data_IF_036752998145
#
_entry.id   IF_036752998145
#
_cell.length_a   1.000
_cell.length_b   1.000
_cell.length_c   1.000
_cell.angle_alpha   90.00
_cell.angle_beta   90.00
_cell.angle_gamma   90.00
#
_symmetry.space_group_name_H-M   'P 1'
#
loop_
_entity.id
_entity.type
_entity.pdbx_description
1 polymer ?
#
# COMPACT_ATOMS: atom_id res chain seq x y z
N UNK A 1 6.48 1.21 38.62
CA UNK A 1 5.29 0.34 37.72
C UNK A 1 5.25 0.34 36.48
N UNK A 2 5.87 -0.54 36.32
CA UNK A 2 5.53 -1.31 34.98
C UNK A 2 4.27 -1.29 34.18
N UNK A 3 3.85 -0.23 32.99
CA UNK A 3 2.58 -0.54 32.27
C UNK A 3 2.68 -1.69 30.85
N UNK A 4 2.24 -2.78 31.36
CA UNK A 4 1.85 -4.02 30.80
C UNK A 4 1.40 -3.03 29.42
N UNK A 5 1.83 -3.00 27.74
CA UNK A 5 0.78 -3.23 26.77
C UNK A 5 0.24 -4.70 26.23
N UNK A 6 -1.04 -4.87 26.66
CA UNK A 6 -1.48 -5.89 25.98
C UNK A 6 -1.56 -5.58 24.40
N UNK A 7 -1.22 -6.46 23.08
CA UNK A 7 -2.08 -6.76 22.34
C UNK A 7 -2.93 -7.70 22.54
N UNK A 8 -3.94 -7.16 22.07
CA UNK A 8 -5.01 -8.37 21.62
C UNK A 8 -4.54 -9.10 20.14
N UNK A 9 -4.42 -10.03 20.44
CA UNK A 9 -4.77 -11.37 19.14
C UNK A 9 -6.05 -11.44 18.98
N UNK A 10 -6.64 -11.39 18.23
CA UNK A 10 -8.29 -12.13 17.45
C UNK A 10 -7.22 -13.57 17.02
N UNK A 11 -8.02 -14.46 18.02
CA UNK A 11 -7.86 -15.35 17.62
C UNK A 11 -9.36 -15.90 17.38
N UNK A 12 -9.46 -16.20 16.08
CA UNK A 12 -10.72 -16.87 15.53
C UNK A 12 -11.28 -17.91 16.46
N UNK A 13 -11.95 -18.01 17.38
CA UNK A 13 -12.55 -18.72 17.76
C UNK A 13 -13.86 -18.70 18.23
N UNK A 14 -15.21 -19.50 17.51
CA UNK A 14 -16.92 -19.18 17.56
C UNK A 14 -17.12 -18.04 18.65
N UNK A 15 -17.41 -17.19 18.63
CA UNK A 15 -18.11 -16.36 19.33
C UNK A 15 -19.76 -16.90 20.02
N UNK A 16 -20.49 -17.38 20.71
CA UNK A 16 -21.25 -17.31 21.47
C UNK A 16 -21.71 -16.24 22.15
N UNK A 17 -23.24 -15.81 21.45
CA UNK A 17 -23.38 -14.88 21.67
C UNK A 17 -24.88 -15.08 22.66
N UNK A 18 -24.80 -14.72 24.04
CA UNK A 18 -25.68 -15.03 25.23
C UNK A 18 -26.24 -13.44 25.19
N UNK A 19 -27.68 -13.63 24.91
CA UNK A 19 -28.70 -12.33 25.36
C UNK A 19 -29.77 -13.16 26.12
N UNK A 20 -29.03 -11.94 27.33
CA UNK A 20 -30.40 -12.45 28.26
C UNK A 20 -31.45 -11.21 28.68
N UNK A 21 -32.85 -11.12 27.94
CA UNK A 21 -33.58 -9.98 27.72
C UNK A 21 -34.64 -10.76 29.14
N UNK A 22 -34.68 -9.56 30.26
CA UNK A 22 -34.99 -9.98 31.22
C UNK A 22 -36.64 -8.80 31.50
N UNK A 23 -37.45 -9.41 31.07
CA UNK A 23 -39.30 -8.87 31.60
C UNK A 23 -39.59 -9.04 32.58
N UNK A 24 -40.26 -8.12 33.09
CA UNK A 24 -40.75 -8.30 34.59
C UNK A 24 -41.79 -9.40 34.32
N UNK A 25 -41.44 -10.55 35.25
CA UNK A 25 -42.31 -11.38 35.57
C UNK A 25 -41.99 -12.85 35.29
N UNK A 26 -40.89 -13.08 34.16
CA UNK A 26 -40.55 -14.51 34.12
C UNK A 26 -39.72 -14.69 33.36
N UNK A 27 -38.66 -15.62 33.31
CA UNK A 27 -37.22 -15.49 33.17
C UNK A 27 -37.90 -16.80 32.35
N UNK A 28 -37.36 -16.54 30.95
CA UNK A 28 -37.58 -17.32 29.48
C UNK A 28 -35.67 -17.66 29.36
N UNK A 29 -35.54 -18.68 29.62
CA UNK A 29 -34.17 -19.36 29.19
C UNK A 29 -34.17 -19.82 27.67
N UNK A 30 -33.97 -18.72 26.76
CA UNK A 30 -33.53 -18.90 25.17
C UNK A 30 -32.54 -20.02 24.91
N UNK A 31 -32.41 -20.72 24.20
CA UNK A 31 -31.52 -21.88 24.46
C UNK A 31 -30.07 -21.41 23.46
N UNK A 32 -28.88 -21.46 23.61
CA UNK A 32 -27.80 -21.00 22.63
C UNK A 32 -27.80 -21.95 21.55
N UNK A 33 -27.77 -21.86 20.10
CA UNK A 33 -27.93 -21.53 18.87
C UNK A 33 -26.59 -21.46 18.60
N UNK A 34 -25.73 -22.65 17.71
CA UNK A 34 -24.54 -22.42 17.18
C UNK A 34 -24.60 -22.31 15.16
N UNK A 35 -24.08 -20.53 15.43
CA UNK A 35 -24.49 -20.02 14.04
C UNK A 35 -23.22 -20.64 13.07
N UNK A 36 -23.18 -20.59 12.11
CA UNK A 36 -22.03 -21.19 10.88
C UNK A 36 -21.90 -19.52 9.54
N UNK A 37 -20.60 -19.77 9.70
CA UNK A 37 -20.17 -18.62 8.59
C UNK A 37 -21.35 -18.20 7.50
N UNK A 38 -21.46 -17.27 6.95
CA UNK A 38 -22.49 -17.46 5.86
C UNK A 38 -23.78 -16.62 5.31
N UNK A 39 -24.30 -16.63 7.21
CA UNK A 39 -26.09 -16.13 7.32
C UNK A 39 -25.92 -14.14 7.71
N UNK A 40 -24.99 -14.13 8.05
CA UNK A 40 -24.66 -13.10 9.22
C UNK A 40 -25.64 -11.24 8.15
N UNK A 41 -25.33 -11.17 6.97
CA UNK A 41 -25.78 -10.10 5.73
C UNK A 41 -27.40 -10.06 6.07
N UNK A 42 -27.89 -11.57 5.60
CA UNK A 42 -29.63 -11.50 5.56
C UNK A 42 -30.05 -11.40 6.64
N UNK A 43 -29.83 -11.57 7.82
CA UNK A 43 -30.26 -11.79 9.33
C UNK A 43 -30.59 -10.04 9.92
N UNK A 44 -29.57 -9.42 9.54
CA UNK A 44 -29.68 -7.47 9.97
C UNK A 44 -31.13 -7.16 9.74
N UNK A 45 -31.37 -7.35 8.40
CA UNK A 45 -32.31 -6.62 8.26
C UNK A 45 -33.53 -6.97 8.89
N UNK A 46 -34.14 -8.54 8.80
CA UNK A 46 -35.23 -9.32 9.56
C UNK A 46 -35.23 -8.53 11.14
N UNK A 47 -33.79 -8.47 11.62
CA UNK A 47 -33.94 -8.29 13.06
C UNK A 47 -34.79 -6.91 13.39
N UNK A 48 -34.41 -5.63 12.36
CA UNK A 48 -34.48 -4.77 12.30
C UNK A 48 -36.58 -4.95 12.28
N UNK A 49 -36.75 -5.31 11.63
CA UNK A 49 -38.66 -5.62 11.32
C UNK A 49 -39.25 -6.10 12.37
N UNK A 50 -38.44 -7.31 13.01
CA UNK A 50 -39.00 -7.73 14.05
C UNK A 50 -39.00 -6.58 15.69
N UNK A 51 -37.95 -5.63 15.76
CA UNK A 51 -38.04 -5.08 16.97
C UNK A 51 -39.09 -3.37 16.07
N UNK A 52 -39.65 -3.35 14.90
CA UNK A 52 -40.53 -2.25 14.07
C UNK A 52 -41.90 -2.86 14.47
N UNK A 53 -42.48 -4.09 14.80
CA UNK A 53 -43.50 -4.82 15.00
C UNK A 53 -44.06 -4.89 16.77
N UNK A 54 -42.73 -4.84 17.65
CA UNK A 54 -42.97 -4.80 19.00
C UNK A 54 -43.57 -3.09 19.26
N UNK A 55 -43.17 -2.08 18.46
CA UNK A 55 -43.65 -1.02 19.01
C UNK A 55 -44.86 -0.59 18.84
N UNK A 56 -46.09 -1.53 18.16
CA UNK A 56 -47.23 -1.50 17.73
C UNK A 56 -48.44 -1.66 18.62
N UNK A 57 -47.85 -2.92 19.43
CA UNK A 57 -49.08 -3.70 19.66
C UNK A 57 -48.79 -3.17 21.84
N UNK A 58 -49.43 -2.15 21.81
CA UNK A 58 -49.51 -1.88 22.82
C UNK A 58 -50.60 0.25 23.01
N UNK A 59 -52.07 -0.28 22.25
CA UNK A 59 -52.42 0.63 22.16
C UNK A 59 -53.19 0.44 22.99
N UNK A 60 -53.97 0.82 24.11
CA UNK A 60 -55.53 0.80 24.86
C UNK A 60 -55.46 1.09 26.23
N UNK A 61 -55.32 1.93 27.00
CA UNK A 61 -56.11 2.46 28.02
C UNK A 61 -56.30 3.64 28.25
N UNK A 62 -57.58 4.19 28.45
CA UNK A 62 -58.62 5.29 28.32
C UNK A 62 -58.49 5.83 29.68
N UNK A 63 -58.33 7.13 29.83
CA UNK A 63 -58.26 7.52 31.27
C UNK A 63 -57.71 9.27 31.20
N UNK A 64 -58.73 10.14 31.45
CA UNK A 64 -58.91 11.35 31.62
C UNK A 64 -57.99 12.50 31.16
N UNK A 65 -58.45 13.26 31.07
CA UNK A 65 -58.40 14.78 29.96
C UNK A 65 -57.67 15.64 31.34
N UNK A 66 -56.45 15.94 31.23
CA UNK A 66 -55.77 17.17 32.77
C UNK A 66 -55.61 18.32 31.30
N UNK A 67 -56.25 19.35 31.12
CA UNK A 67 -55.65 20.81 30.76
C UNK A 67 -53.88 20.89 30.72
N UNK A 68 -53.68 21.08 29.88
CA UNK A 68 -51.94 21.31 29.07
C UNK A 68 -51.56 22.82 30.14
N UNK A 69 -50.19 22.48 31.03
CA UNK A 69 -49.94 23.66 31.90
C UNK A 69 -49.20 23.97 30.63
N UNK A 70 -48.68 25.61 30.25
CA UNK A 70 -48.07 25.81 29.48
C UNK A 70 -46.76 25.94 29.89
N UNK A 71 -45.85 25.55 29.42
CA UNK A 71 -44.29 25.10 29.08
C UNK A 71 -43.52 26.62 29.02
N UNK A 72 -42.39 27.37 29.52
CA UNK A 72 -41.52 28.06 29.70
C UNK A 72 -41.13 27.79 28.04
N UNK A 73 -41.56 29.48 27.18
CA UNK A 73 -40.45 29.62 26.35
C UNK A 73 -38.65 28.86 26.68
N UNK A 74 -38.54 28.36 26.16
CA UNK A 74 -37.00 28.43 25.89
C UNK A 74 -36.66 29.15 25.20
N UNK A 75 -35.53 30.48 25.58
CA UNK A 75 -34.76 31.19 24.69
C UNK A 75 -33.76 30.64 23.48
N UNK A 76 -34.57 30.31 22.02
CA UNK A 76 -33.91 29.63 21.11
C UNK A 76 -32.68 30.90 21.20
N UNK A 77 -31.29 30.41 21.76
CA UNK A 77 -29.71 31.38 21.37
C UNK A 77 -30.23 30.72 19.98
N UNK A 78 -30.07 32.09 18.83
CA UNK A 78 -29.82 31.93 17.59
C UNK A 78 -27.67 31.05 17.62
N UNK A 79 -27.26 30.09 17.59
CA UNK A 79 -25.89 29.34 17.41
C UNK A 79 -25.61 30.31 15.84
N UNK A 80 -25.95 30.92 15.52
CA UNK A 80 -25.31 31.40 14.12
C UNK A 80 -24.25 29.91 13.78
N UNK A 81 -25.06 28.71 13.05
CA UNK A 81 -24.56 28.09 11.99
C UNK A 81 -23.48 29.04 10.97
N UNK A 82 -22.04 28.97 11.24
CA UNK A 82 -21.26 29.42 10.04
C UNK A 82 -21.19 28.76 9.04
N UNK A 83 -22.05 29.20 8.29
CA UNK A 83 -21.66 28.44 6.97
C UNK A 83 -20.49 28.69 6.35
N UNK A 84 -20.04 27.70 6.28
CA UNK A 84 -18.63 27.12 5.38
C UNK A 84 -19.16 27.27 4.39
N UNK A 85 -18.41 27.98 3.57
CA UNK A 85 -17.95 28.67 2.50
C UNK A 85 -18.21 27.18 1.14
N UNK A 86 -19.22 27.17 0.23
CA UNK A 86 -18.99 26.03 -0.35
C UNK A 86 -18.61 26.24 -1.76
N UNK A 87 -17.32 26.12 -1.97
CA UNK A 87 -17.39 25.83 -3.63
C UNK A 87 -17.65 25.25 -4.35
N UNK A 88 -18.16 25.62 -5.57
CA UNK A 88 -18.54 24.30 -6.35
C UNK A 88 -17.30 24.74 -7.44
N UNK A 89 -16.58 23.03 -7.11
CA UNK A 89 -15.28 22.74 -7.78
C UNK A 89 -15.83 21.67 -8.57
N UNK A 90 -15.05 21.30 -9.79
CA UNK A 90 -15.39 20.34 -10.36
C UNK A 90 -13.80 19.28 -10.63
N UNK A 91 -14.32 18.33 -10.10
CA UNK A 91 -13.11 17.39 -9.26
C UNK A 91 -13.24 16.24 -9.73
N UNK A 92 -12.39 15.17 -10.19
CA UNK A 92 -12.65 14.15 -10.83
C UNK A 92 -13.72 13.20 -9.58
N UNK A 93 -14.65 12.54 -10.02
CA UNK A 93 -15.20 11.02 -9.40
C UNK A 93 -14.30 10.34 -8.48
N UNK A 94 -12.98 9.59 -9.11
CA UNK A 94 -12.22 8.82 -8.73
C UNK A 94 -10.93 9.31 -7.58
N UNK A 95 -10.70 8.58 -6.67
CA UNK A 95 -9.63 8.97 -5.90
C UNK A 95 -8.11 9.29 -6.09
N UNK A 96 -8.05 7.13 -6.85
CA UNK A 96 -7.19 7.24 -7.74
C UNK A 96 -6.55 8.20 -8.37
N UNK A 97 -7.15 9.30 -9.18
CA UNK A 97 -7.01 10.35 -10.12
C UNK A 97 -6.06 11.56 -9.41
N UNK A 98 -5.71 11.44 -8.07
CA UNK A 98 -5.34 11.86 -6.92
C UNK A 98 -5.64 13.56 -6.91
N UNK A 99 -6.37 14.16 -7.66
CA UNK A 99 -7.27 15.57 -7.53
C UNK A 99 -7.59 16.30 -6.14
N UNK A 100 -7.61 16.89 -6.12
CA UNK A 100 -7.85 17.76 -4.74
C UNK A 100 -8.41 18.65 -4.75
N UNK A 101 -9.49 19.92 -3.91
CA UNK A 101 -9.16 21.15 -4.06
C UNK A 101 -9.09 21.60 -2.83
N UNK A 102 -8.56 23.08 -2.57
CA UNK A 102 -7.99 23.95 -1.42
C UNK A 102 -8.59 25.31 -2.45
N UNK A 103 -9.57 25.43 -0.82
CA UNK A 103 -10.42 26.61 -1.24
C UNK A 103 -10.72 27.18 -2.43
N UNK A 104 -11.15 25.83 -3.38
CA UNK A 104 -11.72 25.86 -4.50
C UNK A 104 -10.93 26.02 -5.89
N UNK A 105 -9.39 25.93 -5.31
CA UNK A 105 -8.55 25.48 -5.91
C UNK A 105 -8.26 24.65 -6.30
N UNK A 106 -8.52 23.61 -7.58
CA UNK A 106 -7.99 21.92 -7.79
C UNK A 106 -6.83 22.01 -8.38
N UNK A 107 -6.01 21.26 -7.38
CA UNK A 107 -4.79 20.83 -7.64
C UNK A 107 -4.92 18.77 -7.86
N UNK A 108 -3.80 18.66 -8.32
CA UNK A 108 -3.60 17.24 -8.84
C UNK A 108 -1.84 16.29 -7.93
N UNK A 109 -1.84 15.37 -7.70
CA UNK A 109 -0.60 14.63 -7.73
C UNK A 109 -0.33 13.79 -8.65
N UNK A 110 0.95 13.86 -8.90
CA UNK A 110 2.00 14.50 -8.63
C UNK A 110 2.22 15.55 -9.37
N UNK A 111 2.66 16.83 -8.95
CA UNK A 111 2.57 18.57 -10.05
C UNK A 111 3.67 18.90 -9.72
N UNK A 112 4.34 20.03 -10.29
CA UNK A 112 5.76 20.65 -10.11
C UNK A 112 5.95 21.25 -8.96
N UNK A 113 6.63 21.84 -8.30
CA UNK A 113 6.58 22.56 -7.35
C UNK A 113 6.61 23.84 -7.39
N UNK A 114 6.85 24.07 -8.71
CA UNK A 114 6.89 25.49 -9.71
C UNK A 114 5.57 25.51 -9.72
N UNK A 115 4.62 25.03 -9.97
CA UNK A 115 3.12 25.34 -9.94
C UNK A 115 2.86 25.93 -8.86
N UNK A 116 3.36 25.38 -7.77
CA UNK A 116 2.75 26.11 -6.59
C UNK A 116 3.20 27.21 -6.07
N UNK A 117 4.54 27.02 -6.56
CA UNK A 117 5.01 28.70 -6.27
C UNK A 117 4.85 30.04 -7.14
N UNK A 118 4.06 29.24 -8.23
CA UNK A 118 3.35 30.62 -8.99
C UNK A 118 1.91 30.74 -8.91
N UNK A 119 1.66 30.16 -7.77
CA UNK A 119 0.16 30.21 -7.42
C UNK A 119 0.48 30.81 -5.62
N UNK A 120 2.01 31.46 -5.30
CA UNK A 120 1.86 31.98 -4.29
C UNK A 120 2.29 31.57 -3.13
N UNK A 121 2.20 29.75 -3.43
CA UNK A 121 3.06 28.99 -2.46
C UNK A 121 4.77 29.47 -2.08
N UNK A 122 5.14 29.71 -0.48
CA UNK A 122 6.56 29.74 -0.62
C UNK A 122 7.48 28.08 0.01
N UNK A 123 8.80 28.50 -0.14
CA UNK A 123 9.48 27.38 -0.06
C UNK A 123 10.78 27.87 0.65
N UNK A 124 10.70 27.53 1.88
CA UNK A 124 12.35 27.63 2.60
C UNK A 124 13.41 27.73 1.59
N UNK A 125 14.61 29.39 1.37
CA UNK A 125 15.24 29.75 0.36
C UNK A 125 16.37 28.58 0.96
N UNK A 126 16.53 28.49 1.98
CA UNK A 126 17.89 27.32 2.65
C UNK A 126 17.79 26.03 2.10
N UNK A 127 16.32 25.55 1.61
CA UNK A 127 16.47 24.07 1.06
C UNK A 127 16.46 24.25 0.12
N UNK A 128 15.80 25.14 -1.49
CA UNK A 128 15.33 25.29 -2.75
C UNK A 128 16.97 24.58 -3.11
N UNK A 129 18.18 24.82 -2.89
CA UNK A 129 19.50 24.50 -3.97
C UNK A 129 19.26 22.73 -3.81
N UNK A 130 19.00 22.28 -2.37
CA UNK A 130 18.96 21.06 -2.11
C UNK A 130 18.97 20.19 -3.48
N UNK A 131 19.82 19.24 -3.56
CA UNK A 131 19.74 18.38 -4.54
C UNK A 131 19.22 16.72 -4.40
N UNK A 132 18.17 16.41 -4.87
CA UNK A 132 17.63 15.00 -4.71
C UNK A 132 17.97 14.07 -5.85
N UNK A 133 18.34 12.69 -5.01
CA UNK A 133 18.37 11.87 -6.44
C UNK A 133 17.67 11.71 -6.97
N UNK A 134 17.71 10.59 -8.11
CA UNK A 134 16.55 10.50 -8.93
C UNK A 134 15.87 9.27 -8.30
N UNK A 135 14.78 9.18 -8.51
CA UNK A 135 13.56 8.49 -7.78
C UNK A 135 13.49 7.75 -6.42
N UNK A 136 13.91 9.28 -6.04
CA UNK A 136 14.14 9.62 -4.45
C UNK A 136 13.77 10.70 -3.79
N UNK A 137 13.11 10.49 -2.95
CA UNK A 137 11.81 11.88 -2.13
C UNK A 137 12.54 12.19 -0.93
N UNK A 138 11.70 13.40 -0.92
CA UNK A 138 11.93 13.83 1.16
C UNK A 138 10.30 13.98 1.63
N UNK A 139 9.89 13.38 2.79
CA UNK A 139 8.79 13.47 3.70
C UNK A 139 8.91 14.82 4.20
N UNK A 140 7.76 15.16 4.66
CA UNK A 140 7.74 16.07 5.48
C UNK A 140 7.23 17.55 5.62
N UNK A 141 7.78 17.81 4.12
CA UNK A 141 8.34 19.46 3.72
C UNK A 141 7.47 20.68 4.07
N UNK A 142 7.55 22.12 3.90
CA UNK A 142 6.10 22.88 4.54
C UNK A 142 6.69 23.69 3.21
N UNK A 143 5.27 23.86 2.38
CA UNK A 143 4.49 25.17 1.58
C UNK A 143 3.98 25.93 2.65
N UNK A 144 4.46 27.16 2.47
CA UNK A 144 3.51 28.42 3.19
C UNK A 144 2.75 29.45 2.19
N UNK A 145 1.76 30.30 2.47
CA UNK A 145 0.92 31.01 1.56
C UNK A 145 0.51 31.82 2.67
N UNK A 146 1.08 33.07 3.26
CA UNK A 146 0.46 33.66 4.69
C UNK A 146 0.66 33.13 5.48
N UNK A 147 -0.66 32.93 6.25
CA UNK A 147 -0.62 32.42 7.43
C UNK A 147 -1.12 30.78 7.46
N UNK A 148 -1.30 30.47 6.19
CA UNK A 148 -1.47 28.81 5.46
C UNK A 148 -0.35 28.29 5.42
N UNK A 149 -0.46 26.75 5.75
CA UNK A 149 1.35 25.88 5.55
C UNK A 149 0.36 24.56 5.39
N UNK A 150 1.05 23.68 4.16
CA UNK A 150 0.70 22.79 3.83
C UNK A 150 1.79 21.53 3.80
N UNK A 151 1.58 20.53 4.83
CA UNK A 151 2.80 19.50 4.67
C UNK A 151 2.61 18.51 3.38
N UNK A 152 4.17 18.58 2.70
CA UNK A 152 4.27 18.08 1.38
C UNK A 152 5.03 17.09 1.43
N UNK A 153 5.21 15.40 0.70
CA UNK A 153 6.43 15.47 -0.13
C UNK A 153 6.81 15.61 -1.36
N UNK A 154 8.15 16.14 -1.19
CA UNK A 154 8.94 15.96 -2.76
C UNK A 154 9.64 14.83 -2.82
N UNK A 155 9.23 14.82 -4.44
CA UNK A 155 9.69 13.75 -5.18
C UNK A 155 10.47 13.66 -6.82
N UNK A 156 11.81 13.38 -6.83
CA UNK A 156 12.40 13.70 -7.99
C UNK A 156 11.90 12.61 -8.97
N UNK A 157 10.88 12.73 -9.91
CA UNK A 157 10.93 12.36 -11.44
C UNK A 157 11.31 12.35 -12.42
N UNK A 158 12.66 12.99 -12.16
CA UNK A 158 13.43 13.12 -13.48
C UNK A 158 14.85 11.96 -13.04
N UNK A 159 14.78 11.64 -14.63
CA UNK A 159 15.91 10.48 -14.80
C UNK A 159 16.90 10.83 -14.18
N UNK A 160 17.55 12.04 -13.93
CA UNK A 160 18.50 12.36 -13.43
C UNK A 160 18.60 13.09 -11.39
N UNK A 161 19.51 12.94 -11.08
CA UNK A 161 20.08 13.76 -9.69
C UNK A 161 19.66 15.45 -9.89
N UNK A 162 18.83 16.24 -9.11
CA UNK A 162 17.97 17.32 -9.55
C UNK A 162 17.63 18.30 -8.22
N UNK A 163 17.63 19.29 -8.71
CA UNK A 163 17.94 20.26 -7.23
C UNK A 163 16.51 20.39 -7.18
N UNK A 164 15.54 20.35 -5.59
CA UNK A 164 14.17 20.05 -5.06
C UNK A 164 13.26 20.98 -5.91
N UNK A 165 14.05 22.49 -6.11
CA UNK A 165 12.95 23.58 -6.70
C UNK A 165 12.58 22.88 -8.32
N UNK A 166 12.72 21.56 -8.89
CA UNK A 166 12.34 21.03 -9.82
C UNK A 166 11.85 19.81 -10.11
N UNK A 167 11.59 19.44 -8.60
CA UNK A 167 11.10 18.45 -8.49
C UNK A 167 9.55 18.40 -8.71
N UNK A 168 8.70 17.50 -8.19
CA UNK A 168 7.01 17.41 -7.84
C UNK A 168 7.22 17.29 -6.59
N UNK A 169 5.67 17.56 -6.02
CA UNK A 169 5.08 17.52 -4.81
C UNK A 169 4.35 16.12 -5.28
N UNK A 170 4.86 15.23 -4.96
CA UNK A 170 4.51 13.97 -5.06
C UNK A 170 3.18 13.37 -3.62
N UNK A 171 3.27 14.31 -2.58
CA UNK A 171 2.73 13.96 -1.54
C UNK A 171 2.12 14.59 -0.77
N UNK A 172 0.66 14.99 0.12
CA UNK A 172 0.09 16.47 0.66
C UNK A 172 -0.39 15.48 2.11
N UNK A 173 -0.78 16.03 3.37
CA UNK A 173 -1.53 16.02 3.88
C UNK A 173 -2.23 17.46 3.89
N UNK A 174 -3.63 17.00 4.26
CA UNK A 174 -4.41 17.56 4.51
C UNK A 174 -5.01 17.46 5.96
N UNK A 175 -5.88 18.58 6.56
CA UNK A 175 -5.75 18.67 7.74
C UNK A 175 -7.35 19.22 7.82
N UNK A 176 -8.17 19.29 8.67
CA UNK A 176 -9.43 19.86 8.54
C UNK A 176 -8.91 21.15 9.99
N UNK A 177 -9.05 22.28 9.65
CA UNK A 177 -9.06 23.07 10.82
C UNK A 177 -10.39 24.12 11.11
N UNK A 178 -10.78 24.39 12.23
CA UNK A 178 -11.83 24.86 12.14
C UNK A 178 -12.18 26.51 11.09
N UNK A 179 -11.22 27.12 11.47
CA UNK A 179 -11.30 28.32 10.84
C UNK A 179 -10.34 28.11 9.64
N UNK A 180 -9.37 27.25 9.05
CA UNK A 180 -8.55 26.58 8.15
C UNK A 180 -8.99 27.06 6.83
N UNK A 181 -8.50 26.39 5.90
CA UNK A 181 -8.50 25.86 4.34
C UNK A 181 -10.06 24.91 4.04
N UNK A 182 -10.98 24.97 3.24
CA UNK A 182 -11.74 24.28 3.02
C UNK A 182 -10.72 23.14 1.88
N UNK A 183 -11.22 21.62 2.46
CA UNK A 183 -10.46 21.02 1.71
C UNK A 183 -11.40 19.78 0.99
N UNK A 184 -11.61 19.61 -0.07
CA UNK A 184 -12.59 18.95 -0.48
C UNK A 184 -11.73 17.85 -1.45
N UNK A 185 -11.84 16.34 -1.73
CA UNK A 185 -11.66 15.23 -1.90
C UNK A 185 -12.46 14.91 -3.39
N UNK A 186 -12.28 14.08 -4.35
CA UNK A 186 -13.30 13.60 -5.27
C UNK A 186 -14.50 12.94 -4.31
N UNK A 187 -15.73 12.77 -5.32
CA UNK A 187 -16.68 12.31 -4.98
C UNK A 187 -17.47 13.23 -3.90
N UNK A 188 -17.14 14.63 -3.99
CA UNK A 188 -17.41 15.56 -3.11
C UNK A 188 -17.22 14.90 -1.33
N UNK A 189 -16.34 14.40 -1.35
CA UNK A 189 -16.03 14.45 -0.04
C UNK A 189 -15.04 15.46 0.62
N UNK A 190 -15.54 16.39 1.40
CA UNK A 190 -15.23 17.74 1.79
C UNK A 190 -14.16 17.25 3.87
N UNK A 191 -12.99 17.86 4.26
CA UNK A 191 -12.47 17.36 5.69
C UNK A 191 -13.55 18.35 6.26
N UNK A 192 -14.00 18.05 7.54
CA UNK A 192 -14.50 18.31 8.84
C UNK A 192 -16.00 18.12 8.46
N UNK A 193 -16.57 18.11 7.19
CA UNK A 193 -18.25 17.43 6.93
C UNK A 193 -18.29 15.98 6.57
N UNK A 194 -17.31 15.38 5.92
CA UNK A 194 -17.80 14.19 5.25
C UNK A 194 -17.99 12.97 6.66
N UNK A 195 -18.74 12.03 6.45
CA UNK A 195 -18.54 10.83 7.20
C UNK A 195 -18.11 9.30 6.46
N UNK A 196 -17.48 9.08 7.38
CA UNK A 196 -17.05 7.52 7.36
C UNK A 196 -17.93 6.33 6.20
N UNK A 197 -19.09 6.67 6.32
CA UNK A 197 -20.62 6.07 5.17
C UNK A 197 -20.29 6.80 3.94
N UNK A 198 -20.41 8.73 4.06
CA UNK A 198 -20.12 9.18 2.73
C UNK A 198 -19.14 8.15 1.60
N UNK A 199 -17.82 8.33 2.44
CA UNK A 199 -16.83 8.31 1.83
C UNK A 199 -16.29 6.64 1.32
N UNK A 200 -16.89 5.67 2.10
CA UNK A 200 -16.92 4.24 1.75
C UNK A 200 -18.31 3.76 0.77
N UNK A 201 -19.16 4.89 0.55
CA UNK A 201 -20.25 5.23 -0.37
C UNK A 201 -19.25 5.58 -1.64
N UNK A 202 -18.13 7.11 -1.74
CA UNK A 202 -17.71 7.09 -3.18
C UNK A 202 -16.52 6.70 -3.37
N UNK A 203 -15.80 5.69 -2.43
CA UNK A 203 -14.74 4.95 -2.88
C UNK A 203 -14.60 3.69 -2.40
N UNK A 204 -15.72 2.97 -2.37
CA UNK A 204 -15.93 1.72 -2.03
C UNK A 204 -14.91 1.06 -0.73
N UNK A 205 -14.65 -0.35 -0.54
CA UNK A 205 -14.14 -0.61 0.17
C UNK A 205 -12.70 -0.76 0.26
N UNK A 206 -12.45 0.12 1.84
CA UNK A 206 -10.72 0.43 2.07
C UNK A 206 -10.18 -1.08 1.74
N UNK A 207 -8.79 -0.63 1.26
CA UNK A 207 -7.14 -1.77 1.49
C UNK A 207 -7.50 -2.13 3.13
N UNK A 208 -7.91 -1.17 3.62
CA UNK A 208 -6.67 -1.58 5.22
C UNK A 208 -7.92 -0.38 5.92
N UNK A 209 -8.12 -0.69 7.13
CA UNK A 209 -8.65 -0.21 8.67
C UNK A 209 -7.96 -0.11 9.81
N UNK A 210 -7.59 0.03 10.59
CA UNK A 210 -7.38 0.26 11.89
C UNK A 210 -7.89 1.66 12.82
N UNK A 211 -8.19 1.13 14.12
CA UNK A 211 -8.17 2.39 15.14
C UNK A 211 -6.82 2.38 15.71
N UNK A 212 -6.69 3.74 16.17
CA UNK A 212 -5.46 4.03 17.20
C UNK A 212 -6.02 5.36 18.35
N UNK A 213 -6.34 4.53 19.10
CA UNK A 213 -6.93 6.21 20.53
C UNK A 213 -7.75 6.73 19.70
N UNK A 214 -8.08 7.70 20.10
CA UNK A 214 -9.69 8.35 19.25
C UNK A 214 -9.62 8.63 17.26
N UNK A 215 -8.65 8.17 17.01
CA UNK A 215 -8.60 7.95 15.55
C UNK A 215 -8.72 7.20 14.84
N UNK A 216 -9.09 6.64 13.85
CA UNK A 216 -10.13 5.61 12.96
C UNK A 216 -8.99 6.22 11.23
N UNK A 217 -8.49 4.93 10.95
CA UNK A 217 -7.47 5.62 9.62
C UNK A 217 -7.96 4.23 8.96
N UNK A 218 -8.23 4.89 7.68
CA UNK A 218 -8.77 4.34 6.60
C UNK A 218 -7.93 4.42 5.14
N UNK A 219 -7.41 3.01 4.85
CA UNK A 219 -6.35 2.96 3.57
C UNK A 219 -6.86 2.75 2.23
N UNK A 220 -6.60 3.71 1.46
CA UNK A 220 -7.04 3.00 -0.44
C UNK A 220 -5.74 3.38 -0.63
N UNK A 221 -5.03 1.90 -1.31
CA UNK A 221 -4.00 1.76 -1.72
C UNK A 221 -4.27 0.77 -3.20
N UNK A 222 -3.76 1.94 -4.10
CA UNK A 222 -3.44 2.05 -5.69
C UNK A 222 -2.26 1.51 -6.17
N UNK A 223 -1.57 0.57 -5.56
CA UNK A 223 -0.26 0.56 -6.12
C UNK A 223 0.79 0.66 -5.37
N UNK A 224 2.44 0.42 -5.41
CA UNK A 224 3.77 0.87 -4.87
C UNK A 224 3.76 2.34 -5.09
N UNK A 225 3.93 2.89 -4.11
CA UNK A 225 3.70 4.34 -3.58
C UNK A 225 2.68 5.36 -4.68
N UNK A 226 1.21 4.27 -4.26
CA UNK A 226 0.15 5.55 -4.82
C UNK A 226 -0.65 5.44 -3.64
N UNK A 227 -1.18 5.63 -2.75
CA UNK A 227 -2.08 5.97 -1.93
C UNK A 227 -2.77 6.86 -1.20
N UNK A 228 -3.73 6.93 -0.55
CA UNK A 228 -4.59 7.57 0.27
C UNK A 228 -5.20 6.96 1.67
N UNK A 229 -4.74 7.54 2.33
CA UNK A 229 -5.53 7.45 3.84
C UNK A 229 -6.28 8.89 4.59
N UNK A 230 -6.94 8.17 5.16
CA UNK A 230 -8.09 8.87 5.76
C UNK A 230 -8.14 8.90 7.04
N UNK A 231 -8.30 9.59 7.77
CA UNK A 231 -8.27 9.59 9.48
C UNK A 231 -9.77 10.12 10.32
N UNK A 232 -10.62 9.70 10.26
CA UNK A 232 -11.27 10.14 11.15
C UNK A 232 -11.86 10.11 12.38
N UNK A 233 -12.38 10.77 13.13
CA UNK A 233 -12.25 11.19 14.45
C UNK A 233 -13.78 9.75 15.06
N UNK A 234 -12.98 9.11 15.89
CA UNK A 234 -13.49 7.76 16.13
C UNK A 234 -15.28 8.18 17.29
N UNK A 235 -15.27 8.74 17.21
CA UNK A 235 -16.94 9.64 18.02
C UNK A 235 -17.99 9.79 17.46
N UNK A 236 -17.79 10.95 16.34
CA UNK A 236 -18.13 11.63 15.17
C UNK A 236 -18.44 11.17 14.12
N UNK A 237 -17.40 10.04 13.84
CA UNK A 237 -17.14 9.71 12.37
C UNK A 237 -16.62 10.65 11.33
N UNK A 238 -15.92 11.73 11.63
CA UNK A 238 -16.05 12.50 10.76
C UNK A 238 -14.46 12.83 10.10
N UNK A 239 -14.38 12.88 8.57
CA UNK A 239 -13.14 13.12 8.22
C UNK A 239 -12.31 14.37 8.94
N UNK A 240 -11.23 14.23 9.08
CA UNK A 240 -10.36 15.11 9.81
C UNK A 240 -9.32 15.23 9.38
N UNK A 241 -8.48 14.43 8.60
CA UNK A 241 -7.41 14.34 7.63
C UNK A 241 -7.06 13.30 6.56
N UNK A 242 -6.56 13.93 5.33
CA UNK A 242 -6.40 12.73 4.80
C UNK A 242 -4.48 13.36 3.84
N UNK A 243 -3.99 12.07 4.11
CA UNK A 243 -2.42 11.94 3.29
C UNK A 243 -2.77 11.20 1.82
N UNK A 244 -2.41 12.04 1.20
CA UNK A 244 -2.29 11.70 -0.35
C UNK A 244 -1.17 11.27 -0.69
N UNK A 245 -0.39 10.25 -1.37
CA UNK A 245 0.63 9.78 -2.02
C UNK A 245 0.75 9.31 -3.27
N UNK A 246 1.73 9.93 -4.45
CA UNK A 246 1.44 9.88 -5.76
C UNK A 246 2.63 10.14 -6.13
N UNK A 247 3.55 9.08 -5.61
CA UNK A 247 5.21 8.89 -6.30
C UNK A 247 5.43 8.93 -7.56
N UNK A 248 4.96 8.37 -8.68
CA UNK A 248 4.56 8.08 -9.97
C UNK A 248 5.02 9.31 -10.92
N UNK A 249 5.19 9.19 -11.85
CA UNK A 249 5.41 10.19 -13.14
C UNK A 249 3.97 10.23 -14.02
N UNK A 250 4.22 11.15 -13.66
CA UNK A 250 2.58 11.78 -14.78
C UNK A 250 2.69 11.14 -15.80
N UNK A 251 1.48 10.12 -16.42
CA UNK A 251 1.23 9.42 -17.58
C UNK A 251 1.10 10.88 -18.70
N UNK A 252 2.32 10.64 -19.75
CA UNK A 252 2.47 11.46 -21.15
C UNK A 252 1.06 11.02 -22.38
N UNK A 253 0.42 11.55 -22.92
CA UNK A 253 -0.46 11.09 -23.91
C UNK A 253 0.43 11.13 -25.17
N UNK A 254 1.77 11.99 -25.31
CA UNK A 254 2.51 12.27 -26.39
C UNK A 254 3.49 10.96 -26.05
N UNK A 255 4.27 10.10 -25.11
CA UNK A 255 4.85 9.41 -24.98
C UNK A 255 4.67 8.34 -26.62
N UNK A 256 5.37 7.72 -27.28
CA UNK A 256 5.55 6.95 -28.08
C UNK A 256 6.28 5.55 -27.39
N UNK A 257 5.76 4.21 -27.75
CA UNK A 257 5.54 3.40 -26.52
C UNK A 257 5.91 2.82 -28.21
N UNK A 258 7.29 1.46 -27.96
CA UNK A 258 7.48 0.64 -28.65
C UNK A 258 6.77 -0.31 -28.50
N UNK A 259 6.06 -1.33 -29.43
CA UNK A 259 5.66 -1.83 -30.22
C UNK A 259 6.46 -3.70 -30.31
N UNK A 260 7.94 -3.21 -30.43
CA UNK A 260 8.61 -4.28 -30.44
C UNK A 260 9.20 -4.85 -29.01
N UNK A 261 9.28 -6.23 -28.64
CA UNK A 261 10.15 -6.50 -27.66
C UNK A 261 11.50 -6.38 -27.59
N UNK A 262 11.59 -5.46 -26.53
CA UNK A 262 13.10 -5.55 -26.51
C UNK A 262 14.36 -6.72 -26.68
N UNK A 263 15.40 -6.82 -27.04
CA UNK A 263 16.25 -7.54 -27.14
C UNK A 263 16.69 -8.11 -25.89
N UNK A 264 17.08 -7.41 -24.59
CA UNK A 264 16.94 -7.55 -23.01
C UNK A 264 15.84 -8.81 -22.96
N UNK A 265 14.72 -8.51 -23.42
CA UNK A 265 13.33 -9.70 -22.82
C UNK A 265 13.71 -10.78 -23.93
N UNK A 266 13.87 -10.70 -24.96
CA UNK A 266 13.68 -12.09 -25.77
C UNK A 266 15.36 -12.77 -25.38
N UNK A 267 15.94 -12.13 -24.46
CA UNK A 267 17.23 -12.77 -24.29
C UNK A 267 17.33 -13.39 -22.59
N UNK A 268 16.35 -13.36 -22.10
CA UNK A 268 15.93 -13.37 -20.48
C UNK A 268 15.91 -15.22 -21.08
N UNK A 269 16.96 -15.85 -20.16
CA UNK A 269 16.65 -17.50 -19.90
C UNK A 269 16.09 -17.74 -18.83
N UNK A 270 15.10 -18.56 -18.65
CA UNK A 270 14.13 -18.88 -17.08
C UNK A 270 14.79 -20.04 -16.89
N UNK A 271 15.68 -19.67 -14.95
CA UNK A 271 16.36 -20.64 -14.97
C UNK A 271 15.61 -21.80 -14.42
N UNK A 272 16.84 -23.13 -14.81
CA UNK A 272 15.74 -24.23 -14.38
C UNK A 272 16.01 -24.87 -13.06
N UNK A 273 17.34 -23.96 -11.79
CA UNK A 273 17.16 -24.62 -10.43
C UNK A 273 17.24 -24.18 -9.88
N UNK A 274 17.72 -23.63 -8.65
CA UNK A 274 17.87 -23.20 -7.56
C UNK A 274 20.00 -23.27 -7.57
N UNK A 275 20.40 -22.20 -7.29
CA UNK A 275 22.09 -21.95 -7.34
C UNK A 275 22.35 -22.44 -5.87
N UNK A 276 23.39 -22.74 -5.37
CA UNK A 276 24.36 -22.71 -4.18
C UNK A 276 24.50 -20.86 -3.63
N UNK A 277 24.57 -20.20 -4.56
CA UNK A 277 24.38 -18.89 -3.93
C UNK A 277 23.63 -17.95 -4.19
N UNK A 278 22.74 -17.55 -2.92
CA UNK A 278 21.77 -16.96 -2.70
C UNK A 278 21.70 -15.35 -3.63
N UNK A 279 23.23 -14.90 -3.62
CA UNK A 279 23.32 -13.64 -4.04
C UNK A 279 23.15 -13.75 -6.23
N UNK A 280 23.09 -15.08 -6.66
CA UNK A 280 22.80 -15.21 -7.72
C UNK A 280 21.45 -15.02 -8.34
N UNK A 281 20.44 -14.61 -7.37
CA UNK A 281 19.42 -13.78 -7.40
C UNK A 281 18.06 -14.82 -8.11
N UNK A 282 18.76 -16.22 -8.29
CA UNK A 282 18.17 -17.50 -8.56
C UNK A 282 17.02 -17.69 -7.55
N UNK A 283 15.78 -17.65 -7.80
CA UNK A 283 14.36 -17.86 -6.71
C UNK A 283 13.12 -18.66 -7.81
N UNK A 284 12.67 -19.65 -6.70
CA UNK A 284 12.02 -20.58 -6.58
C UNK A 284 10.75 -19.36 -6.07
N UNK A 285 9.76 -19.05 -6.59
CA UNK A 285 8.59 -18.26 -6.61
C UNK A 285 7.08 -18.33 -7.08
N UNK A 286 6.44 -18.45 -6.04
CA UNK A 286 5.20 -19.27 -6.31
C UNK A 286 5.02 -20.81 -7.32
N UNK A 287 6.04 -21.12 -7.27
CA UNK A 287 6.92 -22.45 -7.95
C UNK A 287 7.32 -22.31 -9.05
N UNK A 288 7.39 -21.15 -9.74
CA UNK A 288 8.07 -21.35 -10.81
C UNK A 288 9.48 -20.37 -10.60
N UNK A 289 10.16 -20.45 -11.60
CA UNK A 289 11.90 -20.23 -11.05
C UNK A 289 11.82 -18.94 -11.98
N UNK A 290 12.41 -17.82 -11.08
CA UNK A 290 13.30 -16.93 -11.88
C UNK A 290 14.53 -15.85 -11.34
N UNK A 291 15.19 -15.39 -12.52
CA UNK A 291 16.19 -15.03 -11.90
C UNK A 291 15.83 -13.30 -12.21
N UNK A 292 16.28 -12.62 -10.87
CA UNK A 292 15.76 -11.39 -10.52
C UNK A 292 16.90 -10.12 -11.21
N UNK A 293 17.04 -9.34 -11.98
CA UNK A 293 15.75 -8.65 -12.50
C UNK A 293 14.67 -10.17 -13.75
N UNK A 294 14.11 -10.29 -13.79
CA UNK A 294 12.98 -10.87 -14.59
C UNK A 294 11.90 -10.72 -15.34
N UNK A 295 11.67 -10.76 -16.84
CA UNK A 295 10.67 -9.39 -17.25
C UNK A 295 8.92 -10.17 -16.69
N UNK A 296 8.13 -8.90 -17.15
CA UNK A 296 6.94 -9.06 -16.20
C UNK A 296 6.17 -9.87 -17.05
N UNK A 297 6.91 -10.34 -18.79
CA UNK A 297 6.56 -11.13 -19.85
C UNK A 297 6.44 -12.67 -19.22
N UNK A 298 7.60 -12.56 -18.21
CA UNK A 298 7.76 -14.13 -17.65
C UNK A 298 6.59 -14.32 -16.48
N UNK A 299 6.19 -13.86 -15.93
CA UNK A 299 5.49 -13.72 -14.60
C UNK A 299 4.15 -13.71 -15.48
N UNK A 300 4.09 -13.17 -16.31
CA UNK A 300 2.54 -13.18 -17.47
C UNK A 300 2.28 -14.73 -17.93
N UNK A 301 3.33 -15.14 -18.38
CA UNK A 301 3.83 -16.56 -19.03
C UNK A 301 3.34 -17.66 -17.51
N UNK A 302 3.45 -17.69 -16.66
CA UNK A 302 3.68 -18.60 -15.81
C UNK A 302 2.30 -18.12 -15.01
N UNK A 303 0.74 -17.31 -15.32
CA UNK A 303 0.12 -17.13 -15.08
C UNK A 303 -0.78 -16.02 -14.61
N UNK A 304 0.68 -15.04 -13.69
CA UNK A 304 -0.10 -13.46 -13.52
C UNK A 304 -0.32 -12.84 -14.47
N UNK A 305 -1.54 -12.19 -13.93
CA UNK A 305 -1.91 -11.06 -14.49
C UNK A 305 -1.65 -9.43 -14.40
N UNK A 306 -1.74 -9.01 -15.24
CA UNK A 306 -1.09 -7.30 -15.04
C UNK A 306 -2.57 -6.37 -14.37
N UNK A 307 -2.41 -6.22 -12.86
CA UNK A 307 -3.97 -5.38 -12.68
C UNK A 307 -3.60 -3.79 -13.40
N UNK A 308 -4.58 -3.23 -14.17
CA UNK A 308 -4.27 -2.17 -14.88
C UNK A 308 -4.65 -1.03 -13.92
N UNK A 309 -5.22 -1.63 -12.96
CA UNK A 309 -5.31 -0.21 -11.46
C UNK A 309 -3.96 -0.54 -10.52
N UNK A 310 -3.24 0.48 -10.49
CA UNK A 310 -1.98 0.36 -9.47
C UNK A 310 -0.76 0.04 -10.82
N UNK A 311 -0.59 0.05 -12.05
CA UNK A 311 0.19 -0.57 -13.21
C UNK A 311 0.43 0.88 -13.83
N UNK A 312 1.85 0.86 -14.19
CA UNK A 312 1.67 2.21 -15.17
C UNK A 312 1.57 1.43 -16.89
N UNK A 313 1.64 2.22 -17.47
CA UNK A 313 1.09 1.30 -18.83
C UNK A 313 2.53 1.39 -19.41
N UNK A 314 3.09 1.70 -19.35
CA UNK A 314 4.87 2.04 -19.85
C UNK A 314 5.92 2.19 -18.87
N UNK A 315 6.90 1.78 -19.73
CA UNK A 315 8.03 2.38 -18.80
C UNK A 315 9.43 3.37 -19.66
N UNK A 316 9.85 4.35 -18.89
CA UNK A 316 10.67 5.02 -20.11
C UNK A 316 12.29 4.38 -20.22
N UNK A 317 12.26 4.73 -21.19
CA UNK A 317 13.97 4.10 -21.28
C UNK A 317 14.98 4.62 -20.01
N UNK A 318 15.47 3.08 -19.49
CA UNK A 318 16.51 3.41 -18.23
C UNK A 318 15.71 3.65 -16.87
N UNK A 319 14.19 3.79 -17.02
CA UNK A 319 13.63 4.65 -15.81
C UNK A 319 13.00 3.40 -15.18
N UNK A 320 12.53 3.07 -13.68
CA UNK A 320 11.54 2.54 -12.96
C UNK A 320 10.07 2.91 -13.01
N UNK A 321 9.39 1.72 -12.80
CA UNK A 321 8.19 2.23 -12.92
C UNK A 321 7.68 0.77 -12.15
N UNK A 322 5.94 0.71 -12.00
CA UNK A 322 5.29 0.06 -11.29
C UNK A 322 4.20 -1.05 -11.79
N UNK A 323 4.24 -2.04 -11.78
CA UNK A 323 3.42 -3.26 -12.03
C UNK A 323 3.05 -3.58 -10.46
N UNK A 324 1.10 -4.16 -10.65
CA UNK A 324 0.71 -4.92 -9.99
C UNK A 324 0.05 -6.13 -10.81
N UNK A 325 0.72 -7.41 -9.83
CA UNK A 325 0.35 -8.73 -10.44
C UNK A 325 -0.75 -9.09 -9.78
N UNK A 326 -1.80 -9.99 -10.24
CA UNK A 326 -2.25 -10.79 -9.53
C UNK A 326 -2.19 -12.29 -9.95
N UNK A 327 -2.13 -13.15 -9.26
CA UNK A 327 -2.49 -14.50 -9.49
C UNK A 327 -3.59 -15.15 -8.32
N UNK A 328 -4.27 -15.86 -8.46
CA UNK A 328 -5.05 -16.54 -7.82
C UNK A 328 -5.62 -16.20 -6.50
N UNK A 329 -5.78 -14.51 -6.21
CA UNK A 329 -6.39 -13.65 -4.98
C UNK A 329 -5.13 -12.95 -4.66
N UNK A 330 -4.37 -13.61 -5.07
CA UNK A 330 -2.55 -12.75 -3.76
C UNK A 330 -2.11 -12.26 -5.31
N UNK A 331 -1.54 -10.85 -4.71
CA UNK A 331 -1.26 -9.56 -5.11
C UNK A 331 0.27 -9.18 -4.98
N UNK A 332 0.75 -9.01 -6.06
CA UNK A 332 2.44 -8.65 -5.92
C UNK A 332 2.36 -7.00 -6.42
N UNK A 333 2.77 -6.19 -5.34
CA UNK A 333 3.25 -4.66 -5.88
C UNK A 333 4.71 -4.93 -6.51
N UNK A 334 5.32 -5.04 -7.53
CA UNK A 334 6.73 -4.97 -8.33
C UNK A 334 6.93 -3.48 -8.50
N UNK A 335 8.48 -3.50 -8.01
CA UNK A 335 9.24 -2.49 -8.81
C UNK A 335 9.49 -3.00 -10.07
N UNK A 336 9.65 -2.61 -11.17
CA UNK A 336 10.16 -2.99 -12.32
C UNK A 336 11.25 -1.86 -13.47
N UNK A 337 12.20 -2.26 -14.01
CA UNK A 337 12.99 -1.61 -14.49
C UNK A 337 13.12 -1.49 -15.82
N UNK A 338 13.04 -0.55 -17.11
CA UNK A 338 13.56 -0.87 -18.36
C UNK A 338 14.83 -0.83 -18.26
N UNK A 339 15.07 -1.68 -19.07
CA UNK A 339 16.54 -2.26 -19.58
C UNK A 339 17.33 -1.49 -21.22
N UNK A 340 15.83 -1.49 -22.03
CA UNK A 340 16.16 -1.24 -23.15
C UNK A 340 16.47 0.42 -23.59
N UNK A 341 16.58 0.88 -24.77
CA UNK A 341 16.76 2.42 -24.67
C UNK A 341 15.30 3.16 -25.43
N UNK A 342 14.62 2.11 -25.43
CA UNK A 342 13.52 3.28 -25.72
C UNK A 342 12.45 2.87 -25.01
N UNK A 343 10.72 3.70 -24.83
CA UNK A 343 10.09 3.64 -23.91
C UNK A 343 9.21 2.30 -24.42
N UNK A 344 8.81 1.46 -23.42
CA UNK A 344 8.33 0.31 -24.07
C UNK A 344 7.15 0.08 -22.87
N UNK A 345 5.52 -0.92 -23.35
CA UNK A 345 5.08 -1.38 -22.54
C UNK A 345 5.41 -2.22 -21.20
N UNK A 346 4.73 -1.58 -20.07
CA UNK A 346 5.14 -2.16 -18.50
C UNK A 346 5.35 -3.89 -19.01
N UNK A 347 4.62 -4.50 -19.50
CA UNK A 347 4.97 -5.59 -19.62
C UNK A 347 5.90 -6.89 -20.14
N UNK A 348 6.89 -5.59 -20.89
CA UNK A 348 8.31 -5.45 -21.06
C UNK A 348 9.97 -5.12 -20.19
N UNK A 349 9.21 -4.67 -19.41
CA UNK A 349 10.04 -4.16 -18.00
C UNK A 349 10.03 -5.37 -17.08
N UNK A 350 11.38 -5.67 -16.37
CA UNK A 350 12.20 -6.29 -15.88
C UNK A 350 11.68 -5.88 -14.21
N UNK A 351 11.09 -7.38 -13.31
CA UNK A 351 11.07 -6.87 -11.90
C UNK A 351 12.10 -7.01 -11.12
N UNK A 352 12.37 -5.85 -10.58
CA UNK A 352 13.58 -5.79 -10.10
C UNK A 352 13.38 -5.89 -8.36
N UNK A 353 12.18 -6.35 -7.71
CA UNK A 353 12.11 -6.33 -6.42
C UNK A 353 11.15 -7.57 -6.71
N UNK A 354 10.99 -8.58 -5.24
CA UNK A 354 10.14 -9.05 -4.71
C UNK A 354 9.96 -9.94 -3.63
N UNK A 355 8.99 -10.31 -3.07
CA UNK A 355 8.99 -10.66 -1.23
C UNK A 355 7.76 -11.19 -1.51
N UNK A 356 8.31 -12.28 -0.21
CA UNK A 356 7.22 -13.67 -0.04
C UNK A 356 7.52 -13.54 1.37
N UNK A 357 6.13 -13.79 1.57
CA UNK A 357 5.64 -13.76 3.13
C UNK A 357 4.52 -14.65 3.98
N UNK A 358 4.39 -14.65 4.87
CA UNK A 358 3.31 -15.11 5.59
C UNK A 358 2.12 -14.54 5.75
N UNK A 359 2.23 -13.11 5.98
CA UNK A 359 0.77 -12.08 6.33
C UNK A 359 0.87 -11.57 5.44
N UNK A 360 1.36 -10.75 4.38
CA UNK A 360 0.88 -10.03 3.15
C UNK A 360 1.27 -10.30 1.80
N UNK A 361 1.84 -10.49 1.30
CA UNK A 361 2.35 -11.14 0.07
C UNK A 361 1.79 -12.68 -0.02
N UNK A 362 2.03 -13.53 0.81
CA UNK A 362 1.74 -14.96 1.06
C UNK A 362 1.99 -15.93 -0.49
N UNK A 363 3.26 -15.35 -1.16
CA UNK A 363 3.36 -16.27 -2.08
C UNK A 363 4.98 -17.17 -1.01
N UNK A 364 4.92 -18.18 -1.68
CA UNK A 364 6.00 -19.28 -1.22
C UNK A 364 7.20 -18.63 -1.85
N UNK A 365 8.24 -18.43 -1.64
CA UNK A 365 9.91 -18.24 -1.79
C UNK A 365 10.52 -18.87 -1.19
N UNK A 366 11.74 -19.15 -2.31
CA UNK A 366 12.74 -20.17 -1.77
C UNK A 366 13.99 -19.31 -2.54
N UNK A 367 14.92 -19.22 -1.72
CA UNK A 367 16.29 -18.87 -2.77
C UNK A 367 17.29 -20.32 -2.06
N UNK A 368 19.12 -19.62 -2.31
CA UNK A 368 19.67 -20.81 -3.11
C UNK A 368 19.77 -21.25 -1.77
N UNK A 369 20.31 -22.66 -1.80
CA UNK A 369 20.46 -23.20 -0.55
C UNK A 369 19.18 -23.78 -0.24
N UNK A 370 18.29 -23.49 -1.06
CA UNK A 370 17.24 -24.10 0.01
C UNK A 370 16.27 -23.50 1.05
N UNK A 371 16.98 -21.96 0.88
CA UNK A 371 16.55 -21.35 2.26
C UNK A 371 14.82 -20.84 1.95
N UNK A 372 13.96 -20.78 2.84
CA UNK A 372 12.68 -20.79 2.58
C UNK A 372 11.85 -19.87 3.97
N UNK A 373 10.51 -19.74 3.71
CA UNK A 373 9.79 -19.37 4.60
C UNK A 373 9.73 -20.66 5.61
N UNK A 374 9.58 -20.06 6.94
CA UNK A 374 9.47 -21.10 8.05
C UNK A 374 10.66 -21.79 8.23
N UNK A 375 12.05 -21.77 7.92
CA UNK A 375 12.81 -22.46 8.36
C UNK A 375 13.45 -21.30 9.46
N UNK A 376 14.00 -22.53 10.65
CA UNK A 376 14.52 -21.72 11.62
C UNK A 376 15.88 -21.14 11.36
N UNK A 377 15.92 -19.93 11.90
CA UNK A 377 17.31 -18.90 12.27
C UNK A 377 18.44 -20.28 12.02
N UNK A 378 18.90 -20.70 12.78
CA UNK A 378 19.62 -21.53 13.49
C UNK A 378 20.18 -22.15 11.98
N UNK A 379 19.54 -23.13 11.13
CA UNK A 379 19.35 -23.52 10.09
C UNK A 379 19.75 -22.90 8.51
N UNK A 380 18.98 -21.93 8.85
CA UNK A 380 19.14 -20.41 8.10
C UNK A 380 21.12 -20.15 7.93
N UNK A 381 21.50 -20.04 9.11
CA UNK A 381 22.84 -19.25 9.27
C UNK A 381 23.79 -20.69 9.06
N UNK A 382 23.06 -21.90 9.27
CA UNK A 382 24.64 -22.95 8.92
C UNK A 382 24.32 -22.83 7.59
N UNK A 383 23.17 -23.14 6.51
CA UNK A 383 23.21 -22.78 5.11
C UNK A 383 23.99 -21.76 4.34
N UNK A 384 23.96 -20.30 5.25
CA UNK A 384 24.63 -19.19 4.84
C UNK A 384 26.34 -19.25 5.48
N UNK A 385 26.82 -20.25 6.09
CA UNK A 385 28.42 -20.05 6.76
C UNK A 385 28.99 -19.95 5.34
N UNK A 386 29.86 -18.55 5.80
CA UNK A 386 31.08 -18.27 4.74
C UNK A 386 30.75 -17.40 3.81
N UNK A 387 29.01 -16.92 4.21
CA UNK A 387 28.20 -15.43 3.31
C UNK A 387 28.86 -14.63 4.11
N UNK A 388 28.97 -13.26 3.37
CA UNK A 388 29.29 -11.94 4.29
C UNK A 388 27.57 -11.50 4.76
N UNK A 389 27.24 -11.70 6.38
CA UNK A 389 25.80 -11.19 6.49
C UNK A 389 25.77 -9.93 7.55
N UNK A 390 25.04 -8.74 7.16
CA UNK A 390 25.07 -7.37 7.92
C UNK A 390 23.48 -8.09 8.79
N UNK A 391 23.57 -7.63 10.01
CA UNK A 391 22.50 -7.86 10.33
C UNK A 391 21.94 -6.67 10.85
N UNK A 392 20.20 -6.88 11.40
CA UNK A 392 20.12 -5.67 11.90
C UNK A 392 18.31 -5.79 13.01
N UNK A 393 18.48 -5.53 13.96
CA UNK A 393 17.45 -6.12 15.01
C UNK A 393 17.10 -4.97 14.71
N UNK A 394 15.26 -5.62 14.97
CA UNK A 394 14.12 -5.24 14.98
C UNK A 394 13.66 -4.97 16.38
N UNK A 395 12.46 -4.32 16.58
CA UNK A 395 11.35 -5.00 17.57
C UNK A 395 10.93 -6.01 17.59
N UNK A 396 10.36 -6.61 16.55
CA UNK A 396 9.58 -7.87 15.89
C UNK A 396 10.64 -9.05 15.57
N UNK A 397 11.56 -8.87 15.21
CA UNK A 397 12.57 -9.87 15.11
C UNK A 397 13.88 -9.02 14.60
N UNK A 398 14.23 -9.86 13.58
CA UNK A 398 16.36 -9.50 13.06
C UNK A 398 16.48 -9.97 11.49
N UNK A 399 16.45 -9.04 10.97
CA UNK A 399 16.93 -8.98 9.41
C UNK A 399 18.31 -9.19 9.10
N UNK A 400 18.20 -9.71 8.14
CA UNK A 400 19.74 -10.63 7.85
C UNK A 400 19.96 -10.05 6.17
N UNK A 401 20.61 -9.23 5.85
CA UNK A 401 21.25 -8.72 4.57
C UNK A 401 22.15 -9.28 4.30
N UNK A 402 22.20 -10.18 2.89
CA UNK A 402 23.05 -10.02 2.05
C UNK A 402 23.68 -8.72 0.74
N UNK A 403 24.14 -8.19 1.27
CA UNK A 403 24.35 -6.89 0.25
C UNK A 403 25.42 -7.66 -1.41
N UNK A 404 25.42 -7.08 -2.26
CA UNK A 404 25.54 -7.49 -3.73
C UNK A 404 26.41 -6.60 -4.54
N UNK A 405 26.15 -5.24 -3.98
CA UNK A 405 26.91 -3.80 -3.88
C UNK A 405 27.54 -2.85 -2.92
N UNK A 406 28.27 -2.21 -3.00
CA UNK A 406 28.59 -1.09 -2.78
C UNK A 406 27.69 -0.02 -1.74
N UNK A 407 26.79 0.18 -2.35
CA UNK A 407 25.50 0.92 -2.68
C UNK A 407 24.34 0.59 -1.29
N UNK A 408 24.46 -1.14 -1.04
CA UNK A 408 23.32 -1.67 -0.83
C UNK A 408 22.03 -1.23 -1.11
N UNK A 409 22.12 -1.34 -2.79
CA UNK A 409 20.58 -1.25 -2.90
C UNK A 409 20.30 -2.66 -3.74
N UNK A 410 21.43 -3.45 -4.10
CA UNK A 410 21.39 -4.74 -4.01
C UNK A 410 21.28 -5.54 -3.25
N UNK A 411 20.17 -6.03 -2.74
CA UNK A 411 20.40 -7.46 -1.65
C UNK A 411 19.61 -8.40 -1.45
N UNK A 412 19.43 -9.34 -0.42
CA UNK A 412 18.32 -10.42 0.01
C UNK A 412 18.37 -9.86 1.27
N UNK A 413 17.20 -9.88 1.41
CA UNK A 413 16.47 -9.70 3.10
C UNK A 413 15.85 -10.64 3.42
N UNK A 414 16.49 -11.71 4.97
CA UNK A 414 16.08 -12.33 5.54
C UNK A 414 15.26 -11.74 6.28
N UNK A 415 14.00 -12.10 6.89
CA UNK A 415 13.68 -11.37 8.58
C UNK A 415 13.20 -12.60 9.42
N UNK A 416 13.79 -12.92 9.98
CA UNK A 416 13.29 -14.07 11.23
C UNK A 416 12.61 -13.33 12.30
N UNK A 417 11.40 -13.65 12.86
CA UNK A 417 10.54 -13.36 14.02
C UNK A 417 11.54 -13.72 15.35
N UNK A 418 11.11 -13.09 16.33
CA UNK A 418 11.81 -13.16 17.56
C UNK A 418 11.03 -14.48 18.54
N UNK A 419 9.85 -14.33 18.15
CA UNK A 419 9.65 -15.23 19.31
C UNK A 419 9.29 -16.66 18.67
N UNK A 420 9.10 -16.83 17.37
CA UNK A 420 9.38 -18.29 17.23
C UNK A 420 11.07 -18.61 16.41
N UNK A 421 11.70 -17.57 16.15
CA UNK A 421 13.12 -17.95 15.24
C UNK A 421 12.75 -18.37 14.26
N UNK A 422 11.75 -17.99 13.46
CA UNK A 422 11.48 -18.77 12.18
C UNK A 422 11.72 -17.58 11.33
N UNK A 423 12.19 -17.93 9.45
CA UNK A 423 12.03 -17.02 8.42
C UNK A 423 10.30 -16.56 8.22
N UNK A 424 10.18 -15.52 8.65
CA UNK A 424 8.60 -14.88 8.29
C UNK A 424 8.82 -14.07 6.67
N UNK A 425 9.83 -13.53 6.42
CA UNK A 425 9.98 -12.81 5.12
C UNK A 425 11.07 -12.84 4.40
N UNK A 426 11.00 -13.20 3.26
CA UNK A 426 12.37 -12.96 2.33
C UNK A 426 11.92 -12.33 0.67
N UNK A 427 13.06 -10.73 0.91
CA UNK A 427 13.46 -10.54 -0.16
C UNK A 427 14.54 -10.15 -0.71
N UNK A 428 14.20 -9.93 -1.95
CA UNK A 428 14.92 -9.43 -3.30
C UNK A 428 15.34 -8.52 -3.65
N UNK A 429 16.02 -7.41 -3.89
CA UNK A 429 16.26 -6.43 -4.39
C UNK A 429 17.33 -6.34 -5.55
N UNK A 430 17.32 -6.49 -7.22
CA UNK A 430 18.24 -6.60 -7.57
C UNK A 430 18.01 -5.37 -9.13
N UNK A 431 18.20 -4.52 -8.76
CA UNK A 431 18.24 -3.24 -9.73
C UNK A 431 19.89 -2.59 -10.80
N UNK A 432 20.64 -3.99 -11.42
CA UNK A 432 21.69 -3.14 -12.00
C UNK A 432 21.33 -2.13 -13.00
N UNK A 433 22.74 -1.20 -13.32
CA UNK A 433 22.42 0.15 -14.30
C UNK A 433 22.17 -0.98 -15.47
N UNK A 434 22.78 -1.65 -15.97
CA UNK A 434 22.57 -2.70 -17.48
C UNK A 434 22.69 -3.79 -16.38
N UNK A 435 21.62 -5.07 -17.58
CA UNK A 435 21.85 -6.49 -17.36
C UNK A 435 23.55 -6.83 -17.68
N UNK A 436 24.10 -7.42 -17.40
CA UNK A 436 24.89 -8.41 -17.46
C UNK A 436 24.04 -9.71 -18.64
N UNK A 437 25.05 -9.55 -20.02
CA UNK A 437 24.33 -10.90 -20.75
C UNK A 437 24.36 -11.86 -19.90
N UNK A 438 23.42 -12.48 -19.98
CA UNK A 438 23.09 -13.83 -19.52
C UNK A 438 24.36 -14.92 -19.90
N UNK A 439 25.43 -15.18 -19.10
CA UNK A 439 26.23 -15.76 -19.68
C UNK A 439 26.07 -17.26 -19.54
N UNK A 440 25.61 -17.66 -20.50
CA UNK A 440 25.58 -19.62 -20.37
C UNK A 440 27.10 -19.76 -19.64
N UNK A 441 27.42 -20.45 -19.03
CA UNK A 441 28.39 -21.30 -18.32
C UNK A 441 28.22 -22.40 -19.63
N UNK A 442 29.03 -22.56 -20.62
CA UNK A 442 29.17 -23.44 -21.78
C UNK A 442 29.61 -24.50 -20.75
N UNK A 443 28.88 -26.02 -20.55
CA UNK A 443 29.60 -27.38 -19.62
C UNK A 443 31.03 -27.25 -20.51
N UNK A 444 32.51 -27.10 -19.37
CA UNK A 444 33.16 -27.18 -19.37
C UNK A 444 33.39 -28.31 -20.36
N UNK A 445 33.81 -28.08 -21.59
CA UNK A 445 33.94 -29.69 -23.04
C UNK A 445 34.81 -30.67 -21.84
N UNK A 446 34.21 -31.59 -21.79
CA UNK A 446 35.37 -32.63 -21.00
C UNK A 446 36.90 -33.19 -21.88
N UNK A 447 38.06 -32.74 -21.70
CA UNK A 447 38.90 -33.26 -22.78
C UNK A 447 38.70 -34.35 -23.09
N UNK A 448 38.53 -34.81 -24.34
CA UNK A 448 38.33 -35.67 -24.87
C UNK A 448 40.04 -36.40 -25.08
N UNK A 449 40.04 -37.67 -24.61
CA UNK A 449 40.38 -38.39 -24.32
C UNK A 449 42.31 -38.62 -24.68
N UNK A 450 42.92 -38.72 -23.54
CA UNK A 450 44.47 -39.36 -23.70
C UNK A 450 44.49 -40.38 -24.32
N UNK A 451 45.57 -39.96 -25.37
CA UNK A 451 45.63 -41.45 -26.60
C UNK A 451 46.44 -42.53 -25.66
N UNK A 452 45.88 -43.41 -26.40
CA UNK A 452 46.36 -44.81 -25.50
C UNK A 452 47.94 -44.90 -26.01
N UNK A 453 48.69 -45.22 -25.62
CA UNK A 453 49.93 -45.35 -25.44
C UNK A 453 50.11 -46.57 -25.69
N UNK A 454 50.55 -46.97 -27.39
CA UNK A 454 51.16 -48.70 -27.75
C UNK A 454 52.11 -48.91 -27.03
N UNK A 455 52.10 -50.00 -26.28
CA UNK A 455 53.30 -50.65 -25.57
C UNK A 455 54.73 -51.34 -26.44
N UNK A 456 55.27 -51.30 -26.18
CA UNK A 456 56.41 -52.16 -26.53
C UNK A 456 56.82 -52.93 -25.07
#
# INVERSE_FOLDING_TARGET
>A
MKKMKGYAYFSWKTTVLCVKISLCRENLEIGCAKIQEGDVYLKKKWMLLLLAAALWGCGGCRGQEEEPVPFPKEEETDAKEEEIQEYPVEISGNLYDFQFAIDGEVKSLPSRIQEWIRQGWEYPEEKQKAMLETDSYIEGEVLKQGEKQLTVDLVNLEGKETQVMDCYVGGITLTYEKDGSVCQLPGGITLGKSSLIQVTEAYGTPTDEYSEKEELYVTYEFGTYKKAELVFDTEEEILQKAVLKNYREPVSEEEEISRETPEEVTAYETPQKLTENPADYIVSYGREMYEIPAPVSEFVKNGWKIQEEGSDSYVKAGRHGYVTLEQEGTVLYAVVKNYSNQTVSAKHAFVTKISGDFDVVKVPITIGKGITLGMTEENMKLLLDGIPLETQKEEQGTSYYIYTDNTKKNFIRIFTDKDLGLIREIELSNSPEQLTAYTQQAPESIPESLPLGEGR
#
